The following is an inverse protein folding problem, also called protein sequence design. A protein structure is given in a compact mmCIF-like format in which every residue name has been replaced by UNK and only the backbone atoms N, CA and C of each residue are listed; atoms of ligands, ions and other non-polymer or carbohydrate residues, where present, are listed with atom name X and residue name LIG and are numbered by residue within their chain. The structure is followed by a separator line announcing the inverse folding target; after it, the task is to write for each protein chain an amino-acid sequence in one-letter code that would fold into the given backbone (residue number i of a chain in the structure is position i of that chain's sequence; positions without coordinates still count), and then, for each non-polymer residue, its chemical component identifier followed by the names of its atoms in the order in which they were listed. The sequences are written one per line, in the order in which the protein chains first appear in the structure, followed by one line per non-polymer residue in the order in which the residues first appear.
data_IF_263470166576
#
_entry.id   IF_263470166576
#
_cell.length_a   1.000
_cell.length_b   1.000
_cell.length_c   1.000
_cell.angle_alpha   90.00
_cell.angle_beta   90.00
_cell.angle_gamma   90.00
#
_symmetry.space_group_name_H-M   'P 1'
#
loop_
_entity.id
_entity.type
_entity.pdbx_description
1 polymer ?
#
# COMPACT_ATOMS: atom_id res chain seq x y z
N UNK A 1 -23.82 42.91 18.45
CA UNK A 1 -22.78 42.63 17.83
C UNK A 1 -22.11 41.05 18.54
N UNK A 2 -22.44 40.89 20.02
CA UNK A 2 -21.47 39.58 20.56
C UNK A 2 -21.95 38.18 20.11
N UNK A 3 -23.40 38.13 19.62
CA UNK A 3 -23.97 36.64 19.31
C UNK A 3 -23.27 35.96 18.26
N UNK A 4 -23.25 36.92 17.21
CA UNK A 4 -22.06 35.89 16.34
C UNK A 4 -21.38 36.13 15.96
N UNK A 5 -20.21 36.15 17.51
CA UNK A 5 -18.56 36.31 18.18
C UNK A 5 -18.90 34.59 18.49
N UNK A 6 -20.00 33.97 19.08
CA UNK A 6 -19.99 33.15 20.20
C UNK A 6 -20.11 31.59 19.49
N UNK A 7 -21.24 31.90 18.08
CA UNK A 7 -21.43 31.05 17.66
C UNK A 7 -19.90 30.84 16.21
N UNK A 8 -19.50 31.50 16.00
CA UNK A 8 -18.22 30.82 15.52
C UNK A 8 -16.88 30.59 16.60
N UNK A 9 -16.98 30.92 17.62
CA UNK A 9 -16.16 30.04 18.38
C UNK A 9 -16.72 28.73 18.73
N UNK A 10 -18.01 28.67 18.62
CA UNK A 10 -18.69 27.21 19.16
C UNK A 10 -18.40 26.14 17.37
N UNK A 11 -18.51 26.71 16.49
CA UNK A 11 -18.43 26.41 14.80
C UNK A 11 -16.90 25.85 14.95
N UNK A 12 -15.93 26.79 15.12
CA UNK A 12 -14.51 26.24 15.04
C UNK A 12 -14.15 25.52 16.41
N UNK A 13 -14.64 25.15 17.81
CA UNK A 13 -14.49 24.54 18.64
C UNK A 13 -14.82 23.10 17.74
N UNK A 14 -16.33 22.84 17.57
CA UNK A 14 -16.53 21.70 17.11
C UNK A 14 -16.39 21.03 15.85
N UNK A 15 -15.54 21.77 15.13
CA UNK A 15 -14.86 21.51 14.20
C UNK A 15 -13.38 20.60 14.26
N UNK A 16 -12.97 21.49 15.09
CA UNK A 16 -11.63 20.66 15.57
C UNK A 16 -11.61 19.81 16.87
N UNK A 17 -12.96 19.65 17.95
CA UNK A 17 -13.25 18.63 18.53
C UNK A 17 -13.57 17.37 17.55
N UNK A 18 -13.90 17.41 16.03
CA UNK A 18 -14.62 16.78 14.75
C UNK A 18 -13.36 15.95 14.22
N UNK A 19 -12.13 16.83 14.00
CA UNK A 19 -11.09 16.46 13.13
C UNK A 19 -10.07 15.81 14.43
N UNK A 20 -10.46 16.18 15.18
CA UNK A 20 -9.60 15.72 16.38
C UNK A 20 -9.31 14.08 16.69
N UNK A 21 -11.04 13.53 16.31
CA UNK A 21 -10.70 12.51 16.45
C UNK A 21 -10.22 11.37 15.17
N UNK A 22 -9.30 10.54 15.44
CA UNK A 22 -7.75 10.13 14.74
C UNK A 22 -8.73 9.18 14.06
N UNK A 23 -9.81 8.35 13.60
CA UNK A 23 -10.52 7.84 12.87
C UNK A 23 -10.58 8.66 11.46
N UNK A 24 -11.11 9.68 11.50
CA UNK A 24 -11.65 10.70 10.65
C UNK A 24 -10.32 11.38 10.31
N UNK A 25 -9.30 11.61 11.02
CA UNK A 25 -8.04 12.13 9.96
C UNK A 25 -7.51 11.34 9.35
N UNK A 26 -7.45 9.89 9.68
CA UNK A 26 -6.31 8.79 8.73
C UNK A 26 -7.16 8.43 7.81
N UNK A 27 -8.66 8.61 7.31
CA UNK A 27 -9.12 8.02 6.75
C UNK A 27 -9.46 9.37 5.58
N UNK A 28 -8.75 10.83 5.93
CA UNK A 28 -8.66 12.27 5.26
C UNK A 28 -7.94 11.84 4.86
N UNK A 29 -6.60 11.77 4.75
CA UNK A 29 -5.28 11.17 4.38
C UNK A 29 -4.93 10.25 3.61
N UNK A 30 -6.11 9.16 3.53
CA UNK A 30 -6.36 7.95 3.08
C UNK A 30 -6.74 8.01 1.42
N UNK A 31 -7.75 8.82 1.98
CA UNK A 31 -8.58 9.47 0.67
C UNK A 31 -7.61 10.42 -0.31
N UNK A 32 -6.81 11.36 0.23
CA UNK A 32 -6.55 12.72 -0.49
C UNK A 32 -5.08 11.72 -1.00
N UNK A 33 -4.11 11.28 -0.28
CA UNK A 33 -3.10 10.23 -0.69
C UNK A 33 -3.89 8.94 -1.98
N UNK A 34 -4.27 8.66 -1.92
CA UNK A 34 -4.84 7.71 -2.78
C UNK A 34 -5.47 8.10 -3.76
N UNK A 35 -6.53 8.68 -3.60
CA UNK A 35 -6.79 10.43 -5.01
C UNK A 35 -5.33 10.16 -5.28
N UNK A 36 -3.86 11.37 -5.09
CA UNK A 36 -2.94 11.81 -5.26
C UNK A 36 -1.81 10.71 -6.06
N UNK A 37 -2.03 9.72 -5.48
CA UNK A 37 -1.09 8.51 -6.34
C UNK A 37 -1.95 7.54 -7.32
N UNK A 38 -2.87 8.11 -7.43
CA UNK A 38 -3.96 7.31 -8.52
C UNK A 38 -3.70 8.06 -10.16
N UNK A 39 -3.43 9.81 -9.66
CA UNK A 39 -2.93 10.88 -10.60
C UNK A 39 -1.60 10.56 -11.09
N UNK A 40 -0.70 10.15 -10.05
CA UNK A 40 1.09 9.60 -10.48
C UNK A 40 0.70 8.38 -11.43
N UNK A 41 -0.08 7.52 -10.71
CA UNK A 41 0.27 6.40 -11.94
C UNK A 41 -0.17 6.53 -13.42
N UNK A 42 -1.55 7.36 -13.35
CA UNK A 42 -2.53 7.43 -14.80
C UNK A 42 -1.53 8.36 -15.47
N UNK A 43 -0.48 9.52 -15.05
CA UNK A 43 0.50 9.96 -15.80
C UNK A 43 1.78 9.24 -16.11
N UNK A 44 2.10 8.33 -15.19
CA UNK A 44 3.14 7.34 -15.57
C UNK A 44 2.62 6.09 -17.22
N UNK A 45 1.76 5.62 -16.89
CA UNK A 45 0.79 5.42 -18.29
C UNK A 45 0.96 5.94 -19.02
N UNK A 46 0.50 7.19 -19.56
CA UNK A 46 -0.27 7.91 -20.54
C UNK A 46 1.23 8.85 -20.86
N UNK A 47 2.41 9.27 -20.29
CA UNK A 47 2.96 10.31 -20.34
C UNK A 47 4.69 9.64 -20.66
N UNK A 48 4.45 8.36 -20.22
CA UNK A 48 6.07 7.50 -19.94
C UNK A 48 5.37 5.93 -20.72
N UNK A 49 4.45 5.43 -20.48
CA UNK A 49 4.17 4.24 -21.52
C UNK A 49 3.60 3.95 -22.41
N UNK A 50 2.74 4.99 -22.65
CA UNK A 50 2.11 5.28 -23.98
C UNK A 50 2.76 5.75 -25.00
N UNK A 51 2.94 6.77 -25.35
CA UNK A 51 4.23 7.33 -26.26
C UNK A 51 5.22 6.63 -26.99
N UNK A 52 5.98 5.87 -26.62
CA UNK A 52 6.80 4.46 -27.00
C UNK A 52 5.77 3.44 -27.77
N UNK A 53 4.58 3.25 -27.33
CA UNK A 53 3.61 2.02 -28.17
C UNK A 53 2.98 2.66 -29.19
N UNK A 54 2.17 4.89 -29.28
CA UNK A 54 1.60 5.28 -30.05
C UNK A 54 2.78 4.96 -31.11
N UNK A 55 4.04 5.64 -31.27
CA UNK A 55 4.89 5.45 -32.05
C UNK A 55 4.95 4.40 -33.17
N UNK A 56 5.11 3.02 -32.34
CA UNK A 56 5.07 1.82 -32.60
C UNK A 56 3.70 1.31 -33.65
N UNK A 57 2.32 2.18 -33.33
CA UNK A 57 1.51 1.55 -34.00
C UNK A 57 1.03 2.72 -34.90
N UNK A 58 2.21 3.58 -35.61
CA UNK A 58 2.04 4.81 -36.86
C UNK A 58 1.83 6.36 -36.23
N UNK A 59 2.48 6.23 -35.07
CA UNK A 59 2.82 7.49 -35.09
C UNK A 59 1.13 8.36 -34.49
N UNK A 60 0.35 7.72 -34.17
CA UNK A 60 -1.04 8.13 -33.45
C UNK A 60 -0.97 7.78 -31.96
N UNK A 61 -1.46 8.45 -31.04
CA UNK A 61 -1.68 8.96 -29.55
C UNK A 61 -3.02 7.49 -29.66
N UNK A 62 -2.62 6.89 -29.05
CA UNK A 62 -3.53 5.43 -29.01
C UNK A 62 -5.19 6.40 -28.54
N UNK A 63 -5.16 7.20 -27.27
CA UNK A 63 -5.86 8.08 -26.97
C UNK A 63 -7.40 8.81 -28.29
N UNK A 64 -6.52 9.02 -29.12
CA UNK A 64 -7.18 9.82 -30.41
C UNK A 64 -7.60 8.69 -31.19
N UNK A 65 -7.63 7.43 -31.21
CA UNK A 65 -8.48 5.98 -31.73
C UNK A 65 -9.90 6.50 -31.72
N UNK A 66 -10.67 6.55 -32.75
CA UNK A 66 -11.85 6.95 -32.90
C UNK A 66 -12.39 6.47 -34.00
N UNK A 67 -13.62 5.73 -34.18
CA UNK A 67 -14.16 5.21 -34.97
C UNK A 67 -15.23 6.27 -35.20
N UNK A 68 -15.55 7.23 -36.26
CA UNK A 68 -16.65 7.89 -36.42
C UNK A 68 -17.45 7.69 -36.70
N UNK A 69 -18.81 7.54 -36.08
CA UNK A 69 -19.86 6.89 -36.26
C UNK A 69 -20.97 8.66 -37.54
N UNK A 70 -20.80 9.44 -37.54
CA UNK A 70 -21.34 10.61 -38.32
C UNK A 70 -20.07 11.31 -38.56
N UNK A 71 -19.51 11.90 -39.87
CA UNK A 71 -18.92 12.82 -40.11
C UNK A 71 -19.56 13.99 -39.36
N UNK A 72 -18.51 14.96 -39.19
CA UNK A 72 -18.39 16.51 -39.11
C UNK A 72 -19.42 17.38 -40.40
N UNK A 73 -20.01 17.99 -40.36
CA UNK A 73 -20.37 18.74 -41.03
C UNK A 73 -20.16 20.41 -41.10
N UNK A 74 -18.88 20.04 -42.04
CA UNK A 74 -18.58 21.43 -42.11
C UNK A 74 -19.26 22.75 -43.02
N UNK A 75 -19.94 23.76 -42.48
CA UNK A 75 -20.49 24.75 -43.23
C UNK A 75 -19.05 25.28 -44.19
N UNK A 76 -19.45 26.10 -45.68
CA UNK A 76 -18.44 26.38 -46.28
C UNK A 76 -17.40 27.88 -45.85
N UNK A 77 -17.73 28.06 -44.54
CA UNK A 77 -16.93 29.05 -44.12
C UNK A 77 -15.98 28.30 -42.68
N UNK A 78 -16.28 27.48 -42.85
CA UNK A 78 -15.17 26.61 -41.55
C UNK A 78 -16.03 26.41 -40.51
N UNK A 79 -16.97 26.92 -40.18
CA UNK A 79 -17.75 26.60 -38.74
C UNK A 79 -18.76 25.33 -38.93
N UNK A 80 -18.61 24.62 -37.43
CA UNK A 80 -19.00 23.58 -37.21
C UNK A 80 -20.32 23.21 -36.90
N UNK A 81 -21.26 23.33 -38.00
CA UNK A 81 -22.33 23.01 -38.14
C UNK A 81 -23.39 21.46 -37.24
N UNK A 82 -22.46 20.58 -37.12
CA UNK A 82 -22.94 19.00 -36.38
C UNK A 82 -21.63 18.69 -35.94
N UNK A 83 -21.84 18.90 -34.71
CA UNK A 83 -20.63 18.12 -33.96
C UNK A 83 -20.40 16.60 -34.32
N UNK A 84 -19.47 15.72 -34.74
CA UNK A 84 -19.09 14.54 -35.23
C UNK A 84 -19.15 13.50 -33.88
N UNK A 85 -20.00 12.74 -33.82
CA UNK A 85 -20.45 11.60 -33.14
C UNK A 85 -19.19 10.54 -33.14
N UNK A 86 -18.54 10.37 -31.81
CA UNK A 86 -17.07 9.33 -32.32
C UNK A 86 -16.93 8.45 -31.14
N UNK A 87 -17.03 7.21 -31.46
CA UNK A 87 -16.49 6.67 -30.55
C UNK A 87 -14.70 6.14 -30.11
N UNK A 88 -14.79 6.77 -29.29
CA UNK A 88 -13.29 6.92 -28.53
C UNK A 88 -12.79 5.55 -28.14
N UNK A 89 -12.47 4.51 -28.67
CA UNK A 89 -12.02 3.37 -27.91
C UNK A 89 -11.28 3.25 -28.05
N UNK A 90 -10.34 3.86 -28.32
CA UNK A 90 -8.63 4.22 -27.84
C UNK A 90 -8.34 4.63 -26.43
N UNK A 91 -9.50 5.23 -25.87
CA UNK A 91 -9.17 6.12 -24.56
C UNK A 91 -10.28 4.99 -23.65
N UNK A 92 -11.49 3.80 -23.95
CA UNK A 92 -11.60 2.78 -23.37
C UNK A 92 -10.28 2.14 -22.87
N UNK A 93 -9.78 1.54 -23.72
CA UNK A 93 -8.52 0.89 -23.81
C UNK A 93 -7.55 1.47 -22.58
N UNK A 94 -7.30 2.33 -22.46
CA UNK A 94 -6.40 3.57 -22.10
C UNK A 94 -7.02 3.49 -20.34
N UNK A 95 -8.31 3.81 -20.43
CA UNK A 95 -8.67 3.22 -18.73
C UNK A 95 -8.53 2.15 -18.20
N UNK A 96 -8.83 1.19 -19.07
CA UNK A 96 -8.71 -0.46 -18.94
C UNK A 96 -6.96 -0.83 -18.38
N UNK A 97 -6.35 -0.34 -18.83
CA UNK A 97 -4.91 -0.63 -18.65
C UNK A 97 -4.34 0.17 -17.34
N UNK A 98 -4.50 1.78 -17.44
CA UNK A 98 -4.71 2.90 -16.61
C UNK A 98 -5.47 1.88 -14.90
N UNK A 99 -6.52 1.05 -15.27
CA UNK A 99 -6.78 0.48 -13.95
C UNK A 99 -5.74 -0.97 -13.96
N UNK A 100 -5.42 -1.63 -14.16
CA UNK A 100 -4.89 -2.65 -14.49
C UNK A 100 -3.74 -2.42 -13.74
N UNK A 101 -2.98 -1.40 -13.97
CA UNK A 101 -1.49 -0.89 -12.95
C UNK A 101 -1.48 -0.36 -12.02
N UNK A 102 -3.05 0.37 -11.66
CA UNK A 102 -2.88 0.80 -10.34
C UNK A 102 -3.50 -0.82 -9.61
N UNK A 103 -4.77 -1.65 -9.82
CA UNK A 103 -4.26 -2.34 -9.12
C UNK A 103 -3.24 -3.35 -8.60
N UNK A 104 -2.15 -3.67 -10.12
CA UNK A 104 -1.13 -4.33 -9.98
C UNK A 104 0.13 -3.47 -9.02
N UNK A 105 -0.36 -1.98 -8.79
CA UNK A 105 0.64 -1.41 -8.03
C UNK A 105 0.05 -1.26 -6.45
N UNK A 106 -1.39 -1.30 -6.22
CA UNK A 106 -1.42 -1.20 -4.86
C UNK A 106 -1.44 -3.07 -4.39
N UNK A 107 -1.36 -4.21 -5.40
CA UNK A 107 -1.56 -5.50 -5.13
C UNK A 107 0.43 -5.68 -4.56
N UNK A 108 0.95 -4.99 -5.60
CA UNK A 108 2.51 -4.90 -5.10
C UNK A 108 2.84 -4.25 -4.14
N UNK A 109 2.42 -3.29 -3.66
CA UNK A 109 2.56 -2.55 -2.19
C UNK A 109 1.87 -3.40 -1.26
N UNK A 110 0.98 -3.41 -1.50
CA UNK A 110 -0.05 -4.87 -0.18
C UNK A 110 1.26 -5.87 -0.19
N UNK A 111 1.50 -6.98 -1.05
CA UNK A 111 2.15 -8.15 -1.09
C UNK A 111 3.78 -7.83 -0.30
N UNK A 112 4.17 -6.26 -0.58
CA UNK A 112 5.35 -6.09 -0.12
C UNK A 112 5.13 -5.71 1.51
N UNK A 113 4.26 -5.23 1.72
CA UNK A 113 3.95 -4.69 3.17
C UNK A 113 3.54 -6.49 3.55
N UNK A 114 2.90 -7.31 3.53
CA UNK A 114 2.61 -8.03 4.06
C UNK A 114 3.99 -9.27 4.12
N UNK A 115 4.67 -9.39 2.82
CA UNK A 115 5.64 -10.39 2.79
C UNK A 115 6.65 -9.53 4.01
N UNK A 116 6.78 -8.25 4.15
CA UNK A 116 7.67 -7.64 5.10
C UNK A 116 7.34 -7.61 6.50
N UNK A 117 5.95 -7.92 6.59
CA UNK A 117 5.22 -8.63 8.10
C UNK A 117 5.23 -9.77 8.27
N UNK A 118 5.31 -10.63 7.34
CA UNK A 118 5.84 -12.04 7.45
C UNK A 118 7.33 -12.76 7.85
N UNK A 119 7.78 -11.50 7.04
CA UNK A 119 9.22 -11.28 7.59
C UNK A 119 9.84 -10.94 8.97
N UNK A 120 9.10 -10.13 9.31
CA UNK A 120 9.03 -9.57 10.67
C UNK A 120 8.56 -10.52 11.92
N UNK A 121 7.78 -11.62 11.67
CA UNK A 121 6.63 -12.25 12.27
C UNK A 121 8.18 -13.10 12.62
N UNK A 122 8.68 -13.86 11.28
CA UNK A 122 9.85 -14.77 11.01
C UNK A 122 10.65 -14.62 11.37
N UNK A 123 10.96 -13.45 11.49
CA UNK A 123 12.43 -12.79 12.75
C UNK A 123 12.62 -12.75 13.63
N UNK A 124 11.35 -12.45 14.14
CA UNK A 124 11.00 -12.37 16.11
C UNK A 124 10.57 -13.76 16.22
N UNK A 125 10.26 -14.94 15.39
CA UNK A 125 10.34 -16.31 16.14
C UNK A 125 11.73 -17.02 15.73
N UNK A 126 12.13 -16.60 15.37
CA UNK A 126 13.90 -16.63 14.67
C UNK A 126 14.85 -16.23 16.18
N UNK A 127 14.55 -14.70 16.48
CA UNK A 127 15.06 -13.87 17.27
C UNK A 127 14.71 -15.21 18.98
N UNK A 128 13.62 -14.79 19.14
CA UNK A 128 12.86 -16.05 20.28
C UNK A 128 13.29 -17.17 20.43
N UNK A 129 13.13 -18.28 19.52
CA UNK A 129 13.55 -19.25 19.14
C UNK A 129 15.24 -19.25 19.86
N UNK A 130 16.15 -18.30 19.31
CA UNK A 130 17.56 -18.17 19.04
C UNK A 130 17.67 -18.02 20.37
N UNK A 131 17.34 -16.96 21.37
CA UNK A 131 16.96 -16.42 22.91
C UNK A 131 16.86 -17.52 23.83
N UNK A 132 15.63 -18.60 23.54
CA UNK A 132 14.97 -19.13 24.12
C UNK A 132 16.66 -20.32 24.36
N UNK A 133 16.80 -20.83 22.78
CA UNK A 133 17.57 -22.09 22.69
C UNK A 133 18.95 -21.29 23.33
N UNK A 134 19.48 -20.36 23.40
CA UNK A 134 20.81 -19.86 24.38
C UNK A 134 20.19 -19.68 25.62
N UNK A 135 19.42 -18.95 26.04
CA UNK A 135 19.00 -19.03 27.73
C UNK A 135 18.55 -20.62 28.06
N UNK A 136 18.04 -21.33 27.47
CA UNK A 136 17.72 -22.75 27.73
C UNK A 136 18.97 -23.59 27.77
N UNK A 137 20.31 -23.73 27.12
CA UNK A 137 21.33 -24.47 26.74
C UNK A 137 22.60 -23.82 28.08
N UNK A 138 22.12 -22.46 28.29
CA UNK A 138 23.08 -21.99 29.47
C UNK A 138 22.43 -21.99 31.01
N UNK A 139 20.87 -22.79 30.80
CA UNK A 139 20.51 -22.26 32.17
C UNK A 139 19.72 -23.85 32.68
N UNK A 140 19.59 -24.59 31.96
CA UNK A 140 19.03 -25.58 32.05
C UNK A 140 19.75 -27.63 31.86
N UNK A 141 20.87 -27.17 32.84
CA UNK A 141 21.15 -28.92 33.48
C UNK A 141 20.10 -28.68 34.64
N UNK A 142 18.70 -29.50 34.13
CA UNK A 142 17.52 -29.30 35.08
C UNK A 142 18.06 -29.72 36.97
N UNK A 143 17.64 -29.07 37.33
CA UNK A 143 18.44 -29.28 38.80
C UNK A 143 18.79 -30.64 39.42
N UNK A 144 17.99 -31.43 39.03
CA UNK A 144 17.83 -33.08 39.09
C UNK A 144 19.21 -33.60 38.59
N UNK A 145 19.53 -33.19 37.57
CA UNK A 145 20.44 -33.99 36.70
C UNK A 145 21.76 -33.31 38.02
N UNK A 146 21.89 -32.11 38.34
CA UNK A 146 23.14 -31.61 38.98
C UNK A 146 23.12 -32.32 40.26
N UNK A 147 21.88 -32.13 41.27
CA UNK A 147 21.76 -33.14 42.32
C UNK A 147 22.34 -34.57 42.57
N UNK A 148 21.85 -35.06 41.25
CA UNK A 148 22.55 -36.73 40.81
C UNK A 148 23.86 -36.44 40.97
N UNK A 149 24.15 -35.19 40.07
CA UNK A 149 26.11 -35.88 40.03
C UNK A 149 26.41 -35.31 41.25
N UNK A 150 26.16 -34.45 41.81
CA UNK A 150 26.74 -34.11 43.49
C UNK A 150 26.20 -35.32 44.25
N UNK A 151 25.06 -36.00 44.33
CA UNK A 151 24.91 -37.01 44.97
C UNK A 151 26.13 -38.17 44.73
N UNK A 152 26.27 -38.26 43.27
CA UNK A 152 27.19 -39.69 42.86
C UNK A 152 28.51 -39.34 43.75
N UNK A 153 29.36 -38.46 43.22
CA UNK A 153 30.66 -38.05 43.85
C UNK A 153 30.45 -37.89 45.68
N UNK A 154 29.90 -37.52 46.22
CA UNK A 154 29.56 -37.97 47.57
C UNK A 154 29.57 -39.59 47.66
N UNK A 155 28.98 -40.37 47.19
CA UNK A 155 28.87 -41.51 47.45
C UNK A 155 30.54 -41.94 47.08
N UNK A 156 30.84 -41.78 45.94
CA UNK A 156 32.01 -42.04 45.23
C UNK A 156 33.68 -41.79 46.32
N UNK A 157 33.36 -40.54 47.09
CA UNK A 157 34.04 -40.48 48.22
C UNK A 157 33.72 -41.24 49.12
N UNK A 158 32.82 -41.43 49.64
CA UNK A 158 32.39 -42.51 50.45
C UNK A 158 33.35 -44.13 50.90
N UNK A 159 32.55 -44.22 49.38
CA UNK A 159 33.38 -45.35 48.95
C UNK A 159 34.91 -46.01 48.87
N UNK A 160 35.52 -44.57 48.76
CA UNK A 160 36.67 -44.34 48.70
C UNK A 160 37.67 -44.15 50.36
N UNK A 161 36.69 -43.88 51.63
CA UNK A 161 36.86 -43.57 52.62
C UNK A 161 36.74 -44.94 53.31
N UNK A 162 36.47 -46.19 52.83
CA UNK A 162 36.34 -47.00 53.65
C UNK A 162 36.96 -48.22 53.10
#
# INVERSE_FOLDING_TARGET
MKKRKQRLKSFTGGFKDFISRGNVVDLAVGVIVGGAFGKIVTSLVNDIIMPPIGVLIGGVDFKDLAAIIRPETLAADGSILTAAVKINYGNFILTILEFLIIAFSIYSILTLIIRRKQFIEKVEQENEVKEEVVEETVVSVPADIQLLTEIRDLLKEKDEKQ
#
